data_IF_819119638308
#
_entry.id   IF_819119638308
#
_cell.length_a   1.000
_cell.length_b   1.000
_cell.length_c   1.000
_cell.angle_alpha   90.00
_cell.angle_beta   90.00
_cell.angle_gamma   90.00
#
_symmetry.space_group_name_H-M   'P 1'
#
loop_
_entity.id
_entity.type
_entity.pdbx_description
1 polymer ?
#
# COMPACT_ATOMS: atom_id res chain seq x y z
N UNK A 1 18.04 22.86 5.21
CA UNK A 1 17.61 22.26 5.50
C UNK A 1 17.09 20.73 5.39
N UNK A 2 17.26 19.93 5.87
CA UNK A 2 17.28 19.05 5.08
C UNK A 2 16.18 17.94 4.64
N UNK A 3 15.02 19.07 5.34
CA UNK A 3 13.64 17.95 5.37
C UNK A 3 13.42 17.87 4.48
N UNK A 4 13.79 18.65 3.53
CA UNK A 4 12.94 18.38 2.18
C UNK A 4 13.35 16.89 1.65
N UNK A 5 14.90 16.90 1.94
CA UNK A 5 15.74 15.34 1.39
C UNK A 5 14.48 14.44 1.60
N UNK A 6 13.80 14.37 2.85
CA UNK A 6 13.10 13.22 3.07
C UNK A 6 11.86 12.98 2.85
N UNK A 7 11.18 13.76 2.13
CA UNK A 7 9.78 13.91 1.36
C UNK A 7 10.34 13.46 0.24
N UNK A 8 9.86 12.43 -0.64
CA UNK A 8 10.04 11.99 -1.74
C UNK A 8 8.96 12.60 -2.41
N UNK A 9 8.78 12.60 -3.73
CA UNK A 9 7.12 12.89 -4.75
C UNK A 9 7.36 12.27 -5.67
N UNK A 10 6.12 11.97 -6.22
CA UNK A 10 6.28 10.78 -7.48
C UNK A 10 6.61 11.09 -8.31
N UNK A 11 7.21 12.19 -8.82
CA UNK A 11 8.11 12.24 -10.14
C UNK A 11 9.62 12.13 -9.51
N UNK A 12 9.70 11.98 -8.33
CA UNK A 12 11.80 10.96 -8.08
C UNK A 12 11.02 9.23 -8.97
N UNK A 13 10.17 8.85 -8.97
CA UNK A 13 10.28 7.83 -8.72
C UNK A 13 10.26 7.13 -10.54
N UNK A 14 10.86 6.36 -11.31
CA UNK A 14 10.77 5.97 -12.50
C UNK A 14 9.56 5.33 -13.04
N UNK A 15 9.05 4.52 -11.63
CA UNK A 15 7.36 3.46 -12.25
C UNK A 15 6.72 4.29 -11.73
N UNK A 16 6.01 5.19 -11.70
CA UNK A 16 4.45 5.73 -10.90
C UNK A 16 3.16 4.69 -11.32
N UNK A 17 3.65 3.63 -11.84
CA UNK A 17 2.11 2.71 -11.90
C UNK A 17 1.54 3.07 -10.36
N UNK A 18 0.28 2.78 -10.23
CA UNK A 18 -0.26 2.37 -8.45
C UNK A 18 -1.41 1.82 -9.08
N UNK A 19 -1.35 0.18 -8.38
CA UNK A 19 -2.32 -0.40 -8.57
C UNK A 19 -3.60 -0.48 -7.24
N UNK A 20 -4.59 -0.49 -7.20
CA UNK A 20 -5.70 -0.09 -6.22
C UNK A 20 -6.57 -1.82 -6.40
N UNK A 21 -6.63 -2.22 -5.11
CA UNK A 21 -7.49 -3.36 -5.39
C UNK A 21 -8.40 -3.14 -4.24
N UNK A 22 -9.27 -3.08 -4.37
CA UNK A 22 -10.51 -3.29 -3.22
C UNK A 22 -11.84 -3.42 -3.96
N UNK A 23 -12.26 -4.45 -2.86
CA UNK A 23 -13.94 -4.83 -3.65
C UNK A 23 -15.23 -3.57 -3.69
N UNK A 24 -14.83 -2.45 -3.09
CA UNK A 24 -15.63 -1.01 -2.85
C UNK A 24 -15.80 -0.18 -3.88
N UNK A 25 -16.39 -0.29 -4.35
CA UNK A 25 -16.46 0.27 -6.36
C UNK A 25 -16.11 1.70 -5.94
N UNK A 26 -17.14 2.74 -5.44
CA UNK A 26 -17.03 3.75 -5.08
C UNK A 26 -16.24 4.32 -4.71
N UNK A 27 -15.98 3.93 -3.23
CA UNK A 27 -14.20 4.47 -2.67
C UNK A 27 -13.06 4.21 -4.07
N UNK A 28 -12.87 2.95 -4.69
CA UNK A 28 -11.70 2.53 -5.16
C UNK A 28 -11.57 3.71 -6.35
N UNK A 29 -12.91 4.00 -7.19
CA UNK A 29 -13.03 4.78 -8.23
C UNK A 29 -12.75 6.03 -8.09
N UNK A 30 -13.15 6.71 -6.66
CA UNK A 30 -12.66 8.07 -5.95
C UNK A 30 -11.34 7.98 -5.71
N UNK A 31 -11.00 7.20 -5.05
CA UNK A 31 -9.68 7.04 -4.67
C UNK A 31 -8.30 7.20 -5.70
N UNK A 32 -8.68 6.24 -6.98
CA UNK A 32 -7.93 6.15 -8.59
C UNK A 32 -8.00 7.50 -8.90
N UNK A 33 -8.89 8.70 -8.96
CA UNK A 33 -9.39 9.77 -9.95
C UNK A 33 -8.31 10.64 -9.00
N UNK A 34 -8.04 10.51 -7.85
CA UNK A 34 -7.66 11.25 -6.24
C UNK A 34 -6.38 11.22 -6.55
N UNK A 35 -5.79 9.85 -6.79
CA UNK A 35 -4.16 9.65 -6.84
C UNK A 35 -3.59 10.06 -8.67
N UNK A 36 -4.59 9.82 -9.29
CA UNK A 36 -4.08 10.24 -11.07
C UNK A 36 -4.00 11.84 -10.52
N UNK A 37 -4.59 12.75 -10.23
CA UNK A 37 -4.31 14.32 -10.17
C UNK A 37 -3.27 14.16 -9.44
N UNK A 38 -2.31 13.69 -8.56
CA UNK A 38 -1.33 13.61 -7.61
C UNK A 38 -0.15 12.98 -8.54
N UNK A 39 -0.13 12.21 -9.81
CA UNK A 39 0.77 11.97 -10.59
C UNK A 39 0.82 10.41 -10.81
N UNK A 40 -0.06 9.66 -9.99
CA UNK A 40 0.54 8.39 -10.38
C UNK A 40 -0.46 8.07 -11.71
N UNK A 41 -0.16 6.64 -12.16
CA UNK A 41 -0.70 6.28 -13.46
C UNK A 41 -1.48 4.59 -12.90
N UNK A 42 -3.00 5.29 -12.47
CA UNK A 42 -3.46 4.14 -11.63
C UNK A 42 -4.12 3.16 -12.17
N UNK A 43 -3.77 1.74 -11.83
CA UNK A 43 -4.37 0.51 -12.43
C UNK A 43 -5.65 0.42 -11.18
N UNK A 44 -6.65 -0.36 -11.61
CA UNK A 44 -7.80 -0.64 -10.49
C UNK A 44 -8.06 -2.21 -10.60
N UNK A 45 -8.17 -2.93 -9.09
CA UNK A 45 -8.51 -4.41 -9.60
C UNK A 45 -9.47 -4.57 -8.50
N UNK A 46 -10.47 -5.58 -8.73
CA UNK A 46 -11.74 -5.51 -7.48
C UNK A 46 -11.61 -6.77 -6.57
N UNK A 47 -10.93 -6.97 -7.00
CA UNK A 47 -10.63 -8.96 -6.49
C UNK A 47 -9.56 -9.33 -6.59
N UNK A 48 -9.06 -10.38 -5.49
CA UNK A 48 -7.56 -10.77 -5.11
C UNK A 48 -7.38 -11.41 -7.11
N UNK A 49 -8.07 -12.47 -7.44
CA UNK A 49 -7.83 -12.85 -8.84
C UNK A 49 -7.22 -11.31 -9.63
N UNK A 50 -8.23 -10.45 -9.54
CA UNK A 50 -7.77 -9.31 -11.00
C UNK A 50 -6.79 -9.12 -10.60
N UNK A 51 -6.59 -8.63 -9.19
CA UNK A 51 -5.05 -7.68 -8.44
C UNK A 51 -4.03 -8.71 -8.86
N UNK A 52 -4.13 -10.18 -9.12
CA UNK A 52 -2.84 -10.50 -9.25
C UNK A 52 -2.58 -10.94 -10.49
N UNK A 53 -3.82 -11.04 -11.40
CA UNK A 53 -3.59 -10.85 -12.82
C UNK A 53 -2.78 -9.58 -13.25
N UNK A 54 -3.42 -8.25 -12.75
CA UNK A 54 -2.85 -7.01 -13.14
C UNK A 54 -1.02 -7.01 -12.74
N UNK A 55 -0.66 -7.49 -11.69
CA UNK A 55 0.29 -7.56 -10.98
C UNK A 55 1.45 -8.55 -12.02
N UNK A 56 0.44 -9.84 -12.56
CA UNK A 56 1.30 -10.85 -13.39
C UNK A 56 1.67 -10.03 -14.94
N UNK A 57 0.91 -8.86 -15.19
CA UNK A 57 0.74 -8.21 -16.34
C UNK A 57 1.72 -7.41 -16.17
N UNK A 58 2.07 -6.60 -15.54
CA UNK A 58 2.60 -5.57 -14.98
C UNK A 58 3.29 -5.18 -13.58
N UNK A 59 4.36 -5.41 -13.44
CA UNK A 59 4.39 -4.87 -11.96
C UNK A 59 4.09 -3.84 -11.36
N UNK A 60 3.28 -3.38 -10.56
CA UNK A 60 3.47 -1.79 -9.76
C UNK A 60 4.54 -1.51 -9.20
N UNK A 61 4.82 0.03 -9.01
CA UNK A 61 5.92 0.52 -8.74
C UNK A 61 5.29 0.84 -6.97
N UNK A 62 3.89 0.85 -6.93
CA UNK A 62 3.28 1.03 -5.76
C UNK A 62 1.69 0.42 -6.24
N UNK A 63 0.93 0.36 -4.66
CA UNK A 63 0.08 -0.32 -4.79
C UNK A 63 -0.59 0.07 -3.44
N UNK A 64 -2.14 0.25 -3.01
CA UNK A 64 -2.73 0.03 -1.71
C UNK A 64 -3.55 -1.07 -2.27
N UNK A 65 -3.67 -2.31 -1.17
CA UNK A 65 -4.59 -3.43 -1.39
C UNK A 65 -5.51 -3.43 -0.23
N UNK A 66 -6.52 -3.91 -0.15
CA UNK A 66 -7.95 -3.82 0.70
C UNK A 66 -7.15 -5.26 1.48
N UNK A 67 -7.29 -5.45 2.70
CA UNK A 67 -6.94 -6.61 3.43
C UNK A 67 -7.97 -7.26 2.76
N UNK A 68 -9.32 -7.37 2.96
CA UNK A 68 -10.27 -8.26 2.94
C UNK A 68 -11.38 -7.69 1.55
N UNK A 69 -11.37 -8.89 0.76
CA UNK A 69 -11.52 -8.73 -0.69
C UNK A 69 -12.82 -9.80 -0.65
N UNK A 70 -13.49 -9.59 -1.30
CA UNK A 70 -14.69 -10.98 -1.74
C UNK A 70 -14.43 -12.12 -2.10
N UNK A 71 -13.03 -12.49 -2.39
CA UNK A 71 -12.96 -13.60 -2.93
C UNK A 71 -11.34 -14.17 -2.17
N UNK A 72 -10.79 -13.18 -1.11
CA UNK A 72 -9.96 -14.25 -0.76
C UNK A 72 -9.42 -12.75 0.15
N UNK A 73 -7.92 -12.84 0.87
CA UNK A 73 -7.58 -12.25 1.79
C UNK A 73 -6.21 -11.10 0.60
N UNK A 74 -6.09 -9.69 0.56
CA UNK A 74 -5.33 -9.10 -0.08
C UNK A 74 -4.01 -9.16 0.09
N UNK A 75 -3.32 -10.23 1.25
CA UNK A 75 -2.25 -10.60 1.61
C UNK A 75 -1.87 -11.29 0.01
N UNK A 76 -2.39 -12.05 -0.22
CA UNK A 76 -2.19 -12.75 -1.49
C UNK A 76 -1.72 -11.79 -2.88
N UNK A 77 -2.23 -10.66 -3.14
CA UNK A 77 -1.83 -10.03 -4.02
C UNK A 77 -0.57 -8.88 -3.38
N UNK A 78 -0.45 -8.89 -2.46
CA UNK A 78 0.98 -7.97 -1.72
C UNK A 78 2.41 -9.16 -1.75
N UNK A 79 1.84 -10.42 -1.59
CA UNK A 79 2.96 -11.54 -1.55
C UNK A 79 3.17 -11.91 -3.59
N UNK A 80 2.41 -11.57 -4.26
CA UNK A 80 2.65 -11.79 -5.16
C UNK A 80 3.64 -10.30 -5.89
N UNK A 81 3.24 -9.25 -5.75
CA UNK A 81 3.94 -7.97 -5.35
C UNK A 81 5.26 -7.98 -5.19
N UNK A 82 5.38 -8.64 -4.21
CA UNK A 82 6.78 -8.72 -3.48
C UNK A 82 7.48 -9.40 -4.37
N UNK A 83 7.17 -10.96 -4.45
CA UNK A 83 7.79 -11.92 -5.12
C UNK A 83 8.00 -10.92 -6.69
N UNK A 84 7.07 -10.30 -7.36
CA UNK A 84 7.93 -9.97 -9.18
C UNK A 84 8.69 -8.24 -8.84
N UNK A 85 8.14 -7.51 -7.75
CA UNK A 85 8.78 -6.73 -7.66
C UNK A 85 9.03 -6.34 -6.31
N UNK A 86 10.64 -7.09 -5.71
CA UNK A 86 10.77 -6.42 -4.32
C UNK A 86 10.72 -4.81 -3.84
N UNK A 87 11.33 -4.25 -5.11
CA UNK A 87 10.52 -3.07 -3.97
C UNK A 87 10.01 -2.09 -4.22
N UNK A 88 8.66 -2.39 -4.72
CA UNK A 88 7.39 -1.97 -5.03
C UNK A 88 7.02 -1.68 -3.84
N UNK A 89 6.43 -0.47 -3.24
CA UNK A 89 6.34 -0.19 -1.99
C UNK A 89 4.33 -0.33 -2.36
N UNK A 90 3.95 -0.36 -0.78
CA UNK A 90 2.51 -1.76 -0.65
C UNK A 90 2.14 -1.16 0.71
N UNK A 91 0.90 -0.51 0.23
CA UNK A 91 0.06 0.07 1.45
C UNK A 91 -0.98 -0.99 1.80
N UNK A 92 -1.43 -1.44 2.89
CA UNK A 92 -2.57 -2.09 2.67
C UNK A 92 -3.68 -1.31 3.87
N UNK A 93 -5.13 -1.29 3.02
CA UNK A 93 -5.96 -0.59 3.65
C UNK A 93 -6.68 -1.78 4.78
N UNK A 94 -7.17 -1.55 5.66
CA UNK A 94 -8.31 -2.30 6.92
C UNK A 94 -8.93 -1.30 7.85
N UNK A 95 -10.29 -2.71 7.93
CA UNK A 95 -10.86 -2.16 8.58
C UNK A 95 -10.75 -2.06 10.75
N UNK A 96 -10.69 -1.75 11.18
CA UNK A 96 -10.62 -1.71 12.80
C UNK A 96 -10.42 -3.22 12.81
N UNK A 97 -10.98 -4.17 12.66
CA UNK A 97 -11.09 -5.31 13.47
C UNK A 97 -9.96 -6.17 13.06
N UNK A 98 -9.02 -6.04 11.76
CA UNK A 98 -7.96 -6.71 11.19
C UNK A 98 -7.22 -5.71 11.37
N UNK A 99 -6.97 -5.10 12.30
CA UNK A 99 -5.46 -4.25 12.23
C UNK A 99 -4.20 -5.22 12.84
N UNK A 100 -4.90 -6.09 13.60
CA UNK A 100 -3.17 -7.66 13.75
C UNK A 100 -3.24 -8.25 12.49
N UNK A 101 -4.05 -8.10 11.76
CA UNK A 101 -3.83 -8.94 10.49
C UNK A 101 -2.81 -8.02 9.53
N UNK A 102 -3.32 -6.34 9.65
CA UNK A 102 -2.58 -5.76 8.61
C UNK A 102 -0.95 -5.92 9.47
N UNK A 103 -0.65 -5.69 10.31
CA UNK A 103 0.60 -5.97 11.28
C UNK A 103 0.96 -6.79 10.72
N UNK A 104 0.89 -8.15 10.75
CA UNK A 104 1.48 -9.02 10.13
C UNK A 104 1.77 -8.78 8.09
N UNK A 105 1.23 -8.38 8.27
CA UNK A 105 1.39 -7.81 6.08
C UNK A 105 2.66 -6.94 6.11
N UNK A 106 2.84 -6.11 7.25
CA UNK A 106 3.73 -5.26 6.80
C UNK A 106 5.43 -6.08 7.60
N UNK A 107 5.12 -7.40 8.17
CA UNK A 107 6.09 -8.09 8.03
C UNK A 107 6.60 -8.86 6.77
N UNK A 108 5.40 -9.06 6.13
CA UNK A 108 5.51 -10.26 4.89
C UNK A 108 6.07 -8.94 3.37
N UNK A 109 6.27 -7.61 3.94
CA UNK A 109 6.74 -6.90 2.67
C UNK A 109 5.86 -5.28 2.93
N UNK A 110 4.44 -5.28 3.06
CA UNK A 110 3.77 -4.27 2.73
C UNK A 110 4.75 -2.86 3.45
N UNK A 111 4.69 -1.85 3.62
CA UNK A 111 5.90 -0.61 3.92
C UNK A 111 4.62 -0.21 4.73
N UNK A 112 3.39 -0.59 5.05
CA UNK A 112 2.49 0.39 6.16
C UNK A 112 1.13 -0.05 5.90
N UNK A 113 0.15 0.24 6.80
CA UNK A 113 -1.01 0.25 6.82
C UNK A 113 -1.39 0.79 6.87
N UNK A 114 -3.12 1.43 6.68
CA UNK A 114 -3.69 2.44 7.06
C UNK A 114 -5.13 2.16 7.51
N UNK A 115 -5.97 2.44 8.54
CA UNK A 115 -7.13 2.14 8.98
C UNK A 115 -8.26 2.70 8.10
N UNK A 116 -9.61 1.96 7.68
CA UNK A 116 -10.13 3.01 6.76
C UNK A 116 -11.09 3.36 7.41
N UNK A 117 -11.74 4.52 7.12
CA UNK A 117 -11.07 5.31 5.82
C UNK A 117 -10.25 6.22 5.65
N UNK A 118 -9.49 5.81 4.89
CA UNK A 118 -8.06 6.82 4.19
C UNK A 118 -8.64 7.65 3.28
N UNK A 119 -7.82 9.13 3.12
CA UNK A 119 -7.97 9.97 2.39
C UNK A 119 -7.18 9.76 1.13
N UNK A 120 -6.75 10.30 -0.56
CA UNK A 120 -5.54 10.43 -0.62
C UNK A 120 -4.74 11.13 -0.13
N UNK A 121 -4.65 12.00 0.22
CA UNK A 121 -3.52 12.75 1.13
C UNK A 121 -2.60 11.73 1.85
N UNK A 122 -3.86 11.11 2.57
CA UNK A 122 -2.83 10.16 3.55
C UNK A 122 -2.30 8.94 2.92
N UNK A 123 -2.91 8.45 1.77
CA UNK A 123 -2.16 7.64 1.14
C UNK A 123 -1.19 7.85 0.50
N UNK A 124 -0.85 8.69 0.02
CA UNK A 124 0.10 9.45 -0.95
C UNK A 124 1.18 9.55 0.31
N UNK A 125 0.97 10.19 0.78
CA UNK A 125 1.76 10.47 2.50
C UNK A 125 2.45 9.11 2.54
N UNK A 126 1.85 8.17 3.08
CA UNK A 126 2.22 6.94 3.24
C UNK A 126 3.04 6.07 2.22
N UNK A 127 2.51 5.98 0.55
CA UNK A 127 3.33 5.30 -0.34
C UNK A 127 4.73 6.02 -0.56
N UNK A 128 4.78 7.06 -0.50
CA UNK A 128 6.06 8.32 -0.50
C UNK A 128 6.64 8.32 1.05
N UNK A 129 6.49 7.94 1.76
CA UNK A 129 7.46 7.83 2.54
C UNK A 129 8.78 6.80 2.73
N UNK A 130 9.85 7.46 3.24
CA UNK A 130 11.38 6.47 3.53
C UNK A 130 10.34 5.31 4.30
N UNK A 131 10.87 4.31 3.54
CA UNK A 131 10.80 2.92 4.48
C UNK A 131 11.19 3.32 5.94
N UNK A 132 10.65 2.93 6.68
CA UNK A 132 11.09 3.38 8.31
C UNK A 132 11.20 2.08 9.07
N UNK A 133 12.97 2.14 8.77
CA UNK A 133 13.74 1.28 9.02
C UNK A 133 13.86 0.94 10.97
N UNK A 134 13.03 2.23 11.08
CA UNK A 134 13.09 2.38 12.62
C UNK A 134 11.72 2.20 13.24
N UNK A 135 10.77 2.04 12.23
CA UNK A 135 9.73 1.64 13.13
C UNK A 135 9.57 -0.17 13.34
N UNK A 136 10.27 -0.53 12.99
CA UNK A 136 10.31 -1.51 13.58
C UNK A 136 10.83 -1.90 15.34
N UNK A 137 10.21 -1.74 15.55
CA UNK A 137 9.59 -1.90 16.37
C UNK A 137 9.16 -1.19 17.20
N UNK A 138 9.26 -1.50 17.23
CA UNK A 138 8.76 -1.03 18.34
C UNK A 138 8.48 -1.86 18.61
N UNK A 139 8.41 -2.10 18.49
CA UNK A 139 8.14 -2.14 19.11
C UNK A 139 8.24 -2.60 20.35
N UNK A 140 8.41 -2.28 20.54
CA UNK A 140 8.63 -2.28 21.32
C UNK A 140 8.08 -2.01 21.86
N UNK A 141 8.32 -2.03 21.86
CA UNK A 141 8.28 -2.07 22.79
C UNK A 141 7.55 -1.60 23.77
N UNK A 142 7.63 -2.24 23.73
CA UNK A 142 8.06 -2.05 24.56
C UNK A 142 7.82 -2.88 25.03
N UNK A 143 7.96 -2.65 25.25
CA UNK A 143 8.64 -2.83 25.63
C UNK A 143 8.75 -2.89 26.33
N UNK A 144 9.12 -2.81 26.09
CA UNK A 144 9.81 -2.82 26.71
C UNK A 144 9.88 -2.35 27.71
N UNK A 145 10.19 -2.42 27.43
CA UNK A 145 10.45 -1.98 28.50
C UNK A 145 10.61 -2.20 28.78
N UNK A 146 10.21 -2.49 28.86
CA UNK A 146 9.74 -2.70 29.38
C UNK A 146 10.21 -2.37 29.36
#
# INVERSE_FOLDING_TARGET
>A
MNLDKEMKKITDFDNKNLLLVDDDNPFRERLARAMEKKGFEVSQAESVKKGIESVKQSCPGFAVVDLRLGDGNGLEVVKEIKKLGPESRVIMLTGYGNIPTAVAAVKDGAIDYLAKPADAEDVEKALLAEPNKKASPPENPMSADR
#
